data_IF_500739742945
#
_entry.id   IF_500739742945
#
_cell.length_a   1.000
_cell.length_b   1.000
_cell.length_c   1.000
_cell.angle_alpha   90.00
_cell.angle_beta   90.00
_cell.angle_gamma   90.00
#
_symmetry.space_group_name_H-M   'P 1'
#
loop_
_entity.id
_entity.type
_entity.pdbx_description
1 polymer ?
#
# COMPACT_ATOMS: atom_id res chain seq x y z
N UNK A 1 18.71 44.66 -15.35
CA UNK A 1 19.15 44.40 -14.18
C UNK A 1 18.29 44.50 -13.03
N UNK A 2 18.05 44.02 -11.96
CA UNK A 2 17.61 43.87 -10.82
C UNK A 2 15.79 43.23 -11.05
N UNK A 3 15.86 41.88 -10.89
CA UNK A 3 14.52 41.76 -10.45
C UNK A 3 15.15 40.02 -10.19
N UNK A 4 15.35 40.05 -8.94
CA UNK A 4 16.09 38.60 -8.46
C UNK A 4 16.16 38.77 -6.51
N UNK A 5 14.80 38.89 -6.05
CA UNK A 5 15.23 39.28 -4.40
C UNK A 5 14.04 39.19 -3.54
N UNK A 6 13.34 37.90 -3.52
CA UNK A 6 12.31 37.84 -2.28
C UNK A 6 12.18 36.02 -2.25
N UNK A 7 12.99 35.36 -3.06
CA UNK A 7 12.23 33.83 -2.63
C UNK A 7 13.70 33.01 -1.33
N UNK A 8 14.35 34.31 -1.10
CA UNK A 8 15.41 33.66 -0.51
C UNK A 8 15.33 33.48 1.45
N UNK A 9 14.21 34.68 1.85
CA UNK A 9 14.06 34.58 3.32
C UNK A 9 13.04 33.89 3.96
N UNK A 10 12.64 33.18 2.94
CA UNK A 10 11.11 32.03 3.83
C UNK A 10 11.98 30.70 3.45
N UNK A 11 12.69 30.06 2.31
CA UNK A 11 13.64 28.95 2.72
C UNK A 11 14.51 28.88 4.45
N UNK A 12 15.43 30.41 4.63
CA UNK A 12 16.10 30.52 5.25
C UNK A 12 15.45 30.42 6.77
N UNK A 13 13.82 30.96 6.57
CA UNK A 13 13.49 30.51 8.06
C UNK A 13 12.70 29.50 8.55
N UNK A 14 12.12 28.64 7.31
CA UNK A 14 12.18 27.32 7.49
C UNK A 14 13.26 26.38 8.12
N UNK A 15 14.23 26.82 7.51
CA UNK A 15 15.30 25.50 7.66
C UNK A 15 15.89 26.25 9.38
N UNK A 16 15.79 27.28 9.57
CA UNK A 16 16.31 27.98 11.08
C UNK A 16 15.50 26.86 11.85
N UNK A 17 14.10 27.42 11.92
CA UNK A 17 13.06 26.78 12.40
C UNK A 17 13.21 25.23 12.48
N UNK A 18 13.31 24.25 11.47
CA UNK A 18 13.56 22.74 11.77
C UNK A 18 15.09 22.29 12.10
N UNK A 19 15.92 23.65 11.77
CA UNK A 19 17.03 22.99 12.55
C UNK A 19 17.07 23.12 14.51
N UNK A 20 16.56 23.65 14.74
CA UNK A 20 16.36 24.28 15.93
C UNK A 20 15.10 23.01 16.77
N UNK A 21 14.48 22.66 15.85
CA UNK A 21 13.14 21.49 16.09
C UNK A 21 13.98 20.15 16.60
N UNK A 22 14.93 19.82 15.17
CA UNK A 22 15.85 18.91 15.68
C UNK A 22 16.66 18.80 16.48
N UNK A 23 16.80 19.82 16.83
CA UNK A 23 18.20 19.82 18.36
C UNK A 23 17.35 19.36 19.57
N UNK A 24 15.87 19.96 19.89
CA UNK A 24 15.19 19.77 20.84
C UNK A 24 14.81 18.34 20.69
N UNK A 25 14.42 17.27 19.28
CA UNK A 25 13.98 16.63 19.35
C UNK A 25 15.07 15.65 19.80
N UNK A 26 16.00 15.54 19.20
CA UNK A 26 17.29 14.41 19.65
C UNK A 26 18.05 14.91 21.23
N UNK A 27 17.58 16.31 21.56
CA UNK A 27 18.19 16.33 23.40
C UNK A 27 16.97 15.78 23.89
N UNK A 28 15.93 15.54 23.77
CA UNK A 28 14.78 14.98 24.32
C UNK A 28 15.15 13.56 23.90
N UNK A 29 14.94 12.69 23.34
CA UNK A 29 15.30 11.35 22.91
C UNK A 29 16.41 11.12 23.72
N UNK A 30 17.75 11.72 23.64
CA UNK A 30 19.27 11.24 24.46
C UNK A 30 19.15 11.45 25.67
N UNK A 31 17.76 11.89 26.22
CA UNK A 31 17.27 12.39 27.69
C UNK A 31 16.92 11.07 28.37
N UNK A 32 16.26 10.41 27.53
CA UNK A 32 15.22 9.22 27.61
C UNK A 32 15.87 8.08 27.43
N UNK A 33 17.45 8.04 26.90
CA UNK A 33 18.68 7.04 26.66
C UNK A 33 19.26 6.69 27.76
N UNK A 34 19.70 8.11 28.51
CA UNK A 34 20.27 8.41 29.43
C UNK A 34 19.55 7.57 30.67
N UNK A 35 18.35 8.08 30.99
CA UNK A 35 17.84 7.21 32.06
C UNK A 35 17.72 5.69 32.34
N UNK A 36 17.75 5.36 30.90
CA UNK A 36 17.74 3.55 30.75
C UNK A 36 19.15 3.17 31.35
N UNK A 37 20.30 3.90 31.37
CA UNK A 37 21.54 3.27 31.86
C UNK A 37 22.22 3.57 33.28
N UNK A 38 20.81 3.68 33.75
CA UNK A 38 20.51 4.16 35.43
C UNK A 38 19.86 2.71 36.30
N UNK A 39 18.73 1.89 35.43
CA UNK A 39 18.53 0.86 35.88
C UNK A 39 19.46 -0.10 35.47
N UNK A 40 20.22 -0.65 35.39
CA UNK A 40 21.24 -2.06 35.12
C UNK A 40 22.55 -2.06 36.46
N UNK A 41 21.98 -2.10 37.73
CA UNK A 41 23.24 -1.86 38.72
C UNK A 41 22.46 -2.46 40.27
N UNK A 42 21.18 -3.28 40.26
CA UNK A 42 20.43 -3.61 41.30
C UNK A 42 19.64 -4.86 40.91
N UNK A 43 20.94 -6.38 40.96
CA UNK A 43 20.07 -7.45 41.26
C UNK A 43 21.14 -8.36 40.97
N UNK A 44 22.05 -8.58 42.07
CA UNK A 44 22.71 -9.63 42.34
C UNK A 44 22.82 -10.31 43.75
N UNK A 45 22.15 -11.61 44.49
CA UNK A 45 22.61 -12.18 45.22
C UNK A 45 21.53 -13.02 45.53
N UNK A 46 22.37 -14.50 45.39
CA UNK A 46 21.48 -15.62 46.37
C UNK A 46 20.49 -16.23 46.09
N UNK A 47 20.06 -17.62 46.20
CA UNK A 47 20.31 -18.86 46.59
C UNK A 47 20.73 -20.39 45.48
N UNK A 48 21.59 -20.85 45.77
CA UNK A 48 21.75 -22.76 45.19
C UNK A 48 20.78 -23.14 45.54
N UNK A 49 20.26 -24.52 44.90
CA UNK A 49 20.68 -25.75 44.65
C UNK A 49 20.38 -26.13 43.71
N UNK A 50 20.55 -27.55 43.26
CA UNK A 50 19.64 -28.81 42.66
C UNK A 50 20.41 -30.26 43.05
N UNK A 51 20.07 -31.30 43.21
CA UNK A 51 19.19 -31.71 41.56
C UNK A 51 18.74 -33.42 41.88
N UNK A 52 17.58 -33.59 40.49
CA UNK A 52 17.74 -34.70 39.96
C UNK A 52 16.61 -35.68 40.72
N UNK A 53 16.63 -36.82 40.18
CA UNK A 53 15.52 -37.32 39.00
C UNK A 53 14.40 -38.07 38.24
N UNK A 54 14.11 -38.58 37.54
CA UNK A 54 13.84 -39.82 36.43
C UNK A 54 12.18 -39.66 35.73
N UNK A 55 12.62 -40.41 34.54
CA UNK A 55 12.02 -40.88 33.84
C UNK A 55 10.47 -41.46 34.49
N UNK A 56 9.35 -41.36 33.20
CA UNK A 56 8.45 -43.02 32.78
C UNK A 56 7.17 -42.05 32.36
N UNK A 57 7.16 -42.29 31.03
CA UNK A 57 5.87 -43.34 30.60
C UNK A 57 4.69 -42.60 29.45
N UNK A 58 4.55 -42.92 28.18
CA UNK A 58 3.35 -42.66 27.53
C UNK A 58 2.34 -43.59 28.10
N UNK A 59 1.28 -43.14 27.20
CA UNK A 59 0.15 -44.16 27.42
C UNK A 59 -1.12 -43.37 27.07
N UNK A 60 -1.14 -43.81 25.14
CA UNK A 60 -2.31 -43.10 24.86
C UNK A 60 -3.80 -44.32 25.30
N UNK A 61 -4.47 -43.20 25.28
CA UNK A 61 -5.58 -43.86 25.49
C UNK A 61 -6.73 -42.72 24.20
N UNK A 62 -7.39 -43.75 23.34
CA UNK A 62 -8.31 -43.28 22.22
C UNK A 62 -9.37 -42.86 22.78
N UNK A 63 -10.55 -41.71 22.56
CA UNK A 63 -10.98 -41.79 22.22
C UNK A 63 -12.05 -41.54 20.91
N UNK A 64 -12.42 -42.22 20.19
CA UNK A 64 -13.26 -42.08 18.69
C UNK A 64 -14.62 -40.88 18.53
N UNK A 65 -14.76 -40.16 18.19
CA UNK A 65 -16.18 -39.26 18.05
C UNK A 65 -16.05 -39.30 16.34
N UNK A 66 -16.92 -40.15 15.66
CA UNK A 66 -17.70 -39.86 14.03
C UNK A 66 -17.93 -38.45 13.90
N UNK A 67 -17.69 -37.96 13.04
CA UNK A 67 -18.09 -36.25 12.79
C UNK A 67 -18.79 -37.08 11.09
N UNK A 68 -19.93 -36.51 10.60
CA UNK A 68 -20.39 -37.37 9.46
C UNK A 68 -20.14 -36.37 8.06
N UNK A 69 -19.89 -37.32 7.03
CA UNK A 69 -19.25 -37.21 6.00
C UNK A 69 -20.09 -36.50 5.51
N UNK A 70 -20.23 -35.22 4.80
CA UNK A 70 -20.76 -34.12 4.00
C UNK A 70 -19.83 -33.87 3.02
N UNK A 71 -20.21 -34.53 1.51
CA UNK A 71 -19.19 -34.08 0.27
C UNK A 71 -18.75 -32.81 0.41
N UNK A 72 -18.06 -32.33 -0.45
CA UNK A 72 -17.63 -30.79 -0.72
C UNK A 72 -18.41 -30.00 -1.23
N UNK A 73 -19.09 -30.38 -2.57
CA UNK A 73 -20.04 -29.94 -3.68
C UNK A 73 -21.17 -29.05 -3.32
N UNK A 74 -21.80 -29.20 -2.20
CA UNK A 74 -23.25 -28.78 -1.77
C UNK A 74 -23.13 -27.13 -1.47
N UNK A 75 -22.01 -26.74 -0.23
CA UNK A 75 -21.76 -26.57 0.24
C UNK A 75 -21.24 -24.75 -0.49
N UNK A 76 -20.26 -25.64 -1.67
CA UNK A 76 -19.35 -24.61 -2.58
C UNK A 76 -20.42 -24.22 -3.36
N UNK A 77 -21.71 -24.49 -3.90
CA UNK A 77 -22.89 -24.18 -4.45
C UNK A 77 -23.38 -23.35 -3.69
N UNK A 78 -24.03 -23.53 -2.90
CA UNK A 78 -24.54 -22.55 -2.14
C UNK A 78 -24.22 -21.26 -1.46
N UNK A 79 -22.71 -21.79 -1.22
CA UNK A 79 -21.78 -19.79 -0.94
C UNK A 79 -21.88 -19.14 -2.59
N UNK A 80 -21.76 -19.59 -3.51
CA UNK A 80 -21.61 -18.91 -4.57
C UNK A 80 -23.21 -18.09 -4.94
N UNK A 81 -24.49 -18.72 -4.39
CA UNK A 81 -25.70 -18.67 -4.63
C UNK A 81 -25.83 -17.33 -3.35
N UNK A 82 -25.40 -17.71 -2.42
CA UNK A 82 -25.70 -16.53 -1.54
C UNK A 82 -24.81 -15.49 -1.55
N UNK A 83 -23.64 -15.35 -2.18
CA UNK A 83 -22.51 -14.09 -2.58
C UNK A 83 -23.06 -13.45 -4.40
N UNK A 84 -24.20 -14.00 -4.42
CA UNK A 84 -25.12 -13.11 -5.81
C UNK A 84 -26.63 -12.25 -5.29
N UNK A 85 -26.23 -12.30 -3.54
CA UNK A 85 -27.34 -11.47 -3.40
C UNK A 85 -26.79 -10.87 -2.56
N UNK A 86 -25.71 -9.96 -2.22
CA UNK A 86 -26.27 -8.41 -1.18
C UNK A 86 -25.18 -7.34 -1.89
N UNK A 87 -25.20 -7.04 -2.56
CA UNK A 87 -25.17 -5.84 -2.88
C UNK A 87 -26.06 -4.25 -2.48
N UNK A 88 -25.45 -4.00 -1.17
CA UNK A 88 -26.49 -3.51 -0.72
C UNK A 88 -26.30 -1.84 -0.35
N UNK A 89 -26.57 -0.76 -1.75
CA UNK A 89 -27.31 0.31 -1.17
C UNK A 89 -26.70 1.18 -0.20
N UNK A 90 -26.50 2.30 -0.49
CA UNK A 90 -26.76 3.50 0.21
C UNK A 90 -25.89 5.13 -0.71
N UNK A 91 -26.12 4.46 -1.90
CA UNK A 91 -26.54 5.94 -2.01
C UNK A 91 -27.61 6.39 -3.88
N UNK A 92 -28.72 6.20 -2.94
CA UNK A 92 -29.25 6.63 -3.78
C UNK A 92 -30.20 5.67 -4.87
N UNK A 93 -29.89 4.78 -5.56
CA UNK A 93 -30.95 3.70 -6.71
C UNK A 93 -29.40 4.27 -8.28
N UNK A 94 -28.38 5.17 -8.01
CA UNK A 94 -28.50 5.98 -8.98
C UNK A 94 -27.38 5.20 -9.56
N UNK A 95 -26.21 5.03 -8.94
CA UNK A 95 -25.24 4.52 -9.44
C UNK A 95 -25.43 2.84 -9.00
N UNK A 96 -24.65 2.07 -10.41
CA UNK A 96 -24.85 0.68 -10.72
C UNK A 96 -24.30 -0.06 -9.85
N UNK A 97 -22.76 0.06 -9.69
CA UNK A 97 -22.06 -0.44 -8.97
C UNK A 97 -20.92 0.31 -8.21
N UNK A 98 -20.11 0.12 -7.13
CA UNK A 98 -19.61 0.66 -6.09
C UNK A 98 -18.49 -0.24 -5.99
N UNK A 99 -17.24 0.71 -6.06
CA UNK A 99 -16.18 -0.41 -5.98
C UNK A 99 -14.71 0.32 -4.96
N UNK A 100 -14.30 0.03 -3.78
CA UNK A 100 -12.84 0.29 -3.40
C UNK A 100 -11.69 0.15 -4.27
N UNK A 101 -10.55 0.79 -4.54
CA UNK A 101 -9.23 1.18 -5.27
C UNK A 101 -8.49 1.28 -4.05
N UNK A 102 -7.61 0.52 -3.81
CA UNK A 102 -6.81 0.57 -2.67
C UNK A 102 -5.45 1.00 -2.91
N UNK A 103 -5.29 1.91 -2.29
CA UNK A 103 -3.20 1.73 -1.95
C UNK A 103 -2.47 0.67 -2.22
N UNK A 104 -1.44 0.55 -2.29
CA UNK A 104 0.25 -0.07 -2.84
C UNK A 104 0.93 0.84 -1.54
N UNK A 105 2.09 -0.36 -1.09
CA UNK A 105 3.35 0.26 -1.06
C UNK A 105 4.23 -1.05 -1.65
N UNK A 106 5.31 -0.05 -2.26
CA UNK A 106 6.35 -1.40 -2.13
C UNK A 106 7.33 -1.34 -1.04
N UNK A 107 7.06 -2.94 -0.57
CA UNK A 107 7.94 -3.65 0.38
C UNK A 107 9.51 -3.77 0.41
N UNK A 108 10.08 -4.16 -1.33
CA UNK A 108 11.31 -3.41 -1.21
C UNK A 108 11.11 -3.13 -2.59
N UNK A 109 12.07 -2.10 -3.13
CA UNK A 109 12.23 -1.65 -4.44
C UNK A 109 13.35 -1.65 -5.10
N UNK A 110 14.23 -2.41 -6.31
CA UNK A 110 15.28 -2.49 -6.41
C UNK A 110 15.45 -2.33 -8.19
N UNK A 111 16.25 -1.49 -8.89
CA UNK A 111 17.11 -0.90 -9.73
C UNK A 111 17.84 -2.08 -10.36
N UNK A 112 17.56 -2.45 -11.29
CA UNK A 112 18.17 -3.90 -11.93
C UNK A 112 19.44 -3.50 -12.73
N UNK A 113 18.64 -2.49 -13.58
CA UNK A 113 19.70 -1.80 -14.33
C UNK A 113 18.74 -0.68 -15.50
N UNK A 114 19.35 0.00 -16.25
CA UNK A 114 19.12 1.12 -17.29
C UNK A 114 18.52 -0.05 -18.51
N UNK A 115 17.07 0.02 -19.20
CA UNK A 115 17.06 -0.92 -20.38
C UNK A 115 17.31 0.31 -21.88
N UNK A 116 17.18 -0.57 -22.92
CA UNK A 116 17.33 0.25 -24.13
C UNK A 116 15.97 1.31 -24.50
N UNK A 117 14.78 1.01 -24.12
CA UNK A 117 13.51 1.52 -24.53
C UNK A 117 13.60 2.78 -23.34
N UNK A 118 14.64 3.33 -22.19
CA UNK A 118 14.46 4.47 -21.60
C UNK A 118 13.78 4.42 -20.45
N UNK A 119 13.57 2.94 -20.09
CA UNK A 119 12.77 2.75 -18.99
C UNK A 119 13.80 2.25 -17.97
N UNK A 120 14.00 1.81 -16.76
CA UNK A 120 14.61 0.79 -15.98
C UNK A 120 13.74 -0.57 -15.55
N UNK A 121 14.61 -1.27 -15.67
CA UNK A 121 13.99 -2.94 -15.20
C UNK A 121 13.98 -3.16 -13.46
N UNK A 122 13.03 -3.02 -13.20
CA UNK A 122 12.96 -3.05 -11.38
C UNK A 122 12.32 -4.99 -11.45
N UNK A 123 12.68 -4.93 -10.14
CA UNK A 123 11.85 -5.84 -9.15
C UNK A 123 11.52 -5.06 -7.69
N UNK A 124 10.20 -5.80 -7.20
CA UNK A 124 9.68 -4.79 -6.37
C UNK A 124 8.46 -5.84 -5.67
N UNK A 125 8.46 -6.34 -4.21
CA UNK A 125 7.50 -6.73 -4.04
C UNK A 125 6.78 -5.58 -3.55
N UNK A 126 4.68 -5.71 -3.85
CA UNK A 126 4.09 -4.54 -3.93
C UNK A 126 2.93 -5.77 -2.89
N UNK A 127 2.48 -4.61 -2.39
CA UNK A 127 1.29 -5.11 -0.95
C UNK A 127 0.42 -3.63 -1.21
N UNK A 128 -0.71 -4.54 -1.37
CA UNK A 128 -2.04 -3.16 -1.68
C UNK A 128 -2.25 -3.43 0.15
N UNK A 129 -3.06 -2.02 0.55
CA UNK A 129 -3.63 -1.65 1.49
C UNK A 129 -4.55 -1.42 2.12
N UNK A 130 -5.36 -0.86 2.86
CA UNK A 130 -6.80 -0.78 3.41
C UNK A 130 -6.96 1.15 3.19
N UNK A 131 -5.81 1.75 3.04
CA UNK A 131 -5.63 3.20 2.41
C UNK A 131 -6.51 3.47 1.01
N UNK A 132 -7.38 3.89 0.88
CA UNK A 132 -7.83 3.92 -0.74
C UNK A 132 -8.87 4.49 -0.85
N UNK A 133 -9.47 4.69 -2.33
CA UNK A 133 -10.42 5.83 -3.18
C UNK A 133 -11.44 5.05 -2.97
N UNK A 134 -12.89 5.58 -2.85
CA UNK A 134 -14.03 5.09 -3.18
C UNK A 134 -14.79 5.63 -4.42
N UNK A 135 -15.29 4.18 -5.86
CA UNK A 135 -15.27 4.63 -6.97
C UNK A 135 -16.62 4.19 -6.99
N UNK A 136 -17.97 5.16 -7.84
CA UNK A 136 -18.97 4.92 -8.02
C UNK A 136 -19.18 5.17 -9.46
N UNK A 137 -20.00 3.63 -10.24
CA UNK A 137 -19.88 3.80 -11.56
C UNK A 137 -21.42 3.51 -11.70
N UNK A 138 -21.86 3.77 -12.76
CA UNK A 138 -23.24 3.58 -14.08
C UNK A 138 -22.82 3.79 -15.37
N UNK A 139 -23.20 2.65 -15.70
CA UNK A 139 -23.39 2.35 -17.39
C UNK A 139 -24.69 3.54 -18.23
N UNK A 140 -24.07 4.47 -18.88
CA UNK A 140 -24.85 5.25 -19.27
C UNK A 140 -25.73 4.34 -20.57
N UNK A 141 -27.15 5.13 -20.75
CA UNK A 141 -27.75 4.86 -21.94
C UNK A 141 -26.89 4.92 -23.09
N UNK A 142 -27.90 4.28 -24.16
CA UNK A 142 -26.93 3.76 -25.44
C UNK A 142 -26.94 4.92 -26.29
N UNK A 143 -27.81 6.18 -26.05
CA UNK A 143 -27.90 7.30 -26.62
C UNK A 143 -26.55 8.10 -26.25
N UNK A 144 -25.86 8.13 -25.47
CA UNK A 144 -24.51 8.98 -24.49
C UNK A 144 -23.26 8.97 -26.21
N UNK A 145 -22.37 9.85 -25.72
CA UNK A 145 -21.89 10.13 -26.94
C UNK A 145 -20.46 10.16 -26.24
N UNK A 146 -20.17 10.24 -24.60
CA UNK A 146 -18.87 10.27 -24.07
C UNK A 146 -19.03 9.86 -22.42
N UNK A 147 -17.85 9.59 -21.71
CA UNK A 147 -17.82 9.55 -20.43
C UNK A 147 -18.08 10.78 -19.67
N UNK A 148 -18.81 10.44 -18.67
CA UNK A 148 -18.84 11.48 -17.29
C UNK A 148 -17.90 11.32 -16.19
N UNK A 149 -17.58 12.05 -15.93
CA UNK A 149 -16.46 11.75 -14.55
C UNK A 149 -16.64 13.18 -14.04
N UNK A 150 -16.41 12.90 -12.77
CA UNK A 150 -17.03 13.39 -10.65
C UNK A 150 -16.06 13.16 -10.18
N UNK A 151 -15.20 13.82 -9.57
CA UNK A 151 -14.84 13.55 -8.42
C UNK A 151 -14.90 14.87 -7.14
N UNK A 152 -14.54 15.04 -5.86
CA UNK A 152 -14.33 15.54 -5.04
C UNK A 152 -13.02 16.36 -4.87
N UNK A 153 -12.00 15.96 -5.20
CA UNK A 153 -10.54 16.46 -5.08
C UNK A 153 -10.24 17.43 -6.60
N UNK A 154 -10.17 18.68 -6.38
CA UNK A 154 -9.01 19.38 -7.09
C UNK A 154 -7.32 18.92 -7.76
N UNK A 155 -6.90 17.81 -7.58
CA UNK A 155 -6.00 17.01 -7.30
C UNK A 155 -5.83 16.34 -8.51
N UNK A 156 -6.51 15.73 -9.00
CA UNK A 156 -6.86 14.80 -9.66
C UNK A 156 -7.69 15.56 -11.34
N UNK A 157 -6.77 15.04 -12.17
CA UNK A 157 -7.45 15.56 -13.87
C UNK A 157 -8.93 15.45 -14.20
N UNK A 158 -9.76 16.11 -14.47
CA UNK A 158 -10.95 15.78 -15.27
C UNK A 158 -11.30 14.89 -16.33
N UNK A 159 -10.08 15.26 -17.32
CA UNK A 159 -10.38 14.95 -18.81
C UNK A 159 -9.72 13.95 -19.32
N UNK A 160 -9.03 13.98 -20.91
CA UNK A 160 -8.42 12.27 -21.23
C UNK A 160 -6.65 12.31 -20.51
N UNK A 161 -6.56 13.10 -19.37
CA UNK A 161 -5.10 12.96 -19.09
C UNK A 161 -5.65 11.77 -17.82
N UNK A 162 -6.94 11.98 -17.11
CA UNK A 162 -7.27 11.02 -15.93
C UNK A 162 -6.98 9.16 -16.78
N UNK A 163 -6.78 8.14 -15.87
CA UNK A 163 -6.30 7.01 -16.06
C UNK A 163 -7.60 6.28 -16.04
N UNK A 164 -8.74 6.90 -15.22
CA UNK A 164 -10.23 6.08 -14.88
C UNK A 164 -10.64 6.39 -16.75
N UNK A 165 -10.53 7.61 -17.32
CA UNK A 165 -11.13 7.98 -18.39
C UNK A 165 -10.15 6.71 -19.46
N UNK A 166 -9.27 7.13 -19.38
CA UNK A 166 -7.95 6.25 -20.32
C UNK A 166 -8.54 5.01 -20.30
N UNK A 167 -8.78 4.25 -19.19
CA UNK A 167 -9.17 2.96 -18.88
C UNK A 167 -10.55 2.54 -19.60
N UNK A 168 -11.68 3.54 -19.82
CA UNK A 168 -12.12 3.06 -20.31
C UNK A 168 -12.36 3.25 -21.80
N UNK A 169 -11.53 4.56 -22.38
CA UNK A 169 -11.54 4.10 -23.93
C UNK A 169 -10.13 3.55 -24.14
N UNK A 170 -9.79 2.40 -23.29
CA UNK A 170 -8.79 1.36 -23.47
C UNK A 170 -9.69 0.03 -23.64
N UNK A 171 -10.72 -0.17 -22.57
CA UNK A 171 -11.87 -0.88 -22.56
C UNK A 171 -12.40 -1.00 -23.77
N UNK A 172 -13.29 0.34 -24.39
CA UNK A 172 -13.80 0.40 -26.13
C UNK A 172 -12.94 -0.15 -26.54
N UNK A 173 -11.94 -0.17 -26.88
CA UNK A 173 -10.69 -0.12 -27.79
C UNK A 173 -10.72 -1.59 -28.39
N UNK A 174 -10.70 -2.37 -27.29
CA UNK A 174 -9.86 -3.45 -26.97
C UNK A 174 -11.38 -4.66 -26.97
N UNK A 175 -12.59 -4.42 -26.17
CA UNK A 175 -13.58 -4.97 -26.08
C UNK A 175 -14.44 -4.89 -26.98
N UNK A 176 -14.10 -3.35 -28.05
CA UNK A 176 -15.45 -3.54 -29.44
C UNK A 176 -16.75 -2.82 -28.49
N UNK A 177 -16.98 -2.93 -27.50
CA UNK A 177 -18.16 -2.42 -26.92
C UNK A 177 -17.89 -1.19 -26.84
N UNK A 178 -19.41 -0.72 -27.35
CA UNK A 178 -19.34 0.72 -27.49
C UNK A 178 -20.78 1.45 -26.69
N UNK A 179 -19.92 1.46 -25.32
CA UNK A 179 -20.67 1.82 -23.92
C UNK A 179 -20.08 2.94 -23.61
N UNK A 180 -20.31 4.19 -22.49
CA UNK A 180 -19.73 5.05 -22.26
C UNK A 180 -20.27 4.97 -20.31
N UNK A 181 -19.58 5.67 -19.98
CA UNK A 181 -19.97 5.23 -17.78
C UNK A 181 -20.17 6.66 -17.53
N UNK A 182 -20.36 6.85 -16.22
CA UNK A 182 -20.37 7.80 -15.44
C UNK A 182 -20.11 7.70 -14.33
N UNK A 183 -18.81 7.55 -13.77
CA UNK A 183 -18.09 7.40 -12.69
C UNK A 183 -17.67 8.70 -12.03
N UNK A 184 -18.01 8.56 -10.33
CA UNK A 184 -17.33 9.61 -9.33
C UNK A 184 -16.53 9.20 -8.41
N UNK A 185 -15.18 9.40 -8.74
CA UNK A 185 -14.23 9.71 -7.13
C UNK A 185 -14.18 10.03 -6.52
N UNK A 186 -14.23 9.61 -5.15
CA UNK A 186 -13.66 10.07 -3.71
C UNK A 186 -12.61 9.81 -3.60
N UNK A 187 -11.79 10.67 -3.33
CA UNK A 187 -10.25 10.62 -3.68
C UNK A 187 -9.67 11.09 -1.72
N UNK A 188 -9.26 9.75 -1.56
CA UNK A 188 -8.41 9.73 -0.02
C UNK A 188 -7.07 9.71 0.03
N UNK A 189 -6.25 8.51 -1.37
CA UNK A 189 -4.82 8.35 -1.49
C UNK A 189 -4.39 9.34 -1.58
N UNK A 190 -3.57 10.11 -1.22
CA UNK A 190 -2.78 11.09 -0.97
C UNK A 190 -2.32 11.32 -2.94
N UNK A 191 -2.22 12.45 -3.70
CA UNK A 191 -1.84 12.24 -5.28
C UNK A 191 -0.38 12.50 -5.23
N UNK A 192 0.45 11.70 -6.10
CA UNK A 192 1.87 11.94 -6.09
C UNK A 192 2.86 11.88 -5.41
N UNK A 193 1.90 10.43 -4.48
CA UNK A 193 2.73 10.02 -3.09
C UNK A 193 3.45 8.76 -3.24
N UNK A 194 3.41 8.05 -4.83
CA UNK A 194 3.95 6.99 -5.06
C UNK A 194 3.26 5.76 -4.24
N UNK A 195 1.80 5.82 -4.16
CA UNK A 195 0.73 5.16 -3.73
C UNK A 195 -0.16 4.00 -4.55
N UNK A 196 0.35 4.49 -5.68
CA UNK A 196 -0.54 4.00 -6.81
C UNK A 196 -2.11 3.82 -6.74
N UNK A 197 -2.19 5.17 -6.45
CA UNK A 197 -4.01 5.61 -6.48
C UNK A 197 -4.44 5.58 -8.01
N UNK A 198 -3.82 6.43 -8.81
CA UNK A 198 -4.02 6.54 -10.33
C UNK A 198 -3.71 5.07 -10.72
N UNK A 199 -3.31 4.80 -10.62
CA UNK A 199 -3.37 2.85 -11.62
C UNK A 199 -4.01 2.05 -10.71
N UNK A 200 -4.64 2.05 -9.11
CA UNK A 200 -5.65 1.37 -8.54
C UNK A 200 -7.24 1.88 -9.30
N UNK A 201 -7.11 2.86 -9.79
CA UNK A 201 -8.47 3.95 -9.86
C UNK A 201 -8.50 3.30 -11.75
N UNK A 202 -7.43 2.89 -12.17
CA UNK A 202 -7.52 2.46 -13.44
C UNK A 202 -8.17 1.02 -13.58
N UNK A 203 -6.96 0.10 -12.90
CA UNK A 203 -7.84 -1.16 -12.69
C UNK A 203 -8.88 -1.62 -12.53
N UNK A 204 -9.53 -0.42 -11.44
CA UNK A 204 -11.11 -0.71 -10.85
C UNK A 204 -12.08 0.01 -12.18
N UNK A 205 -11.78 0.77 -12.38
CA UNK A 205 -12.36 1.00 -13.77
C UNK A 205 -12.81 0.18 -15.02
N UNK A 206 -11.36 -0.19 -15.13
CA UNK A 206 -11.45 -1.46 -16.28
C UNK A 206 -12.58 -3.36 -15.10
N UNK A 207 -12.26 -2.85 -14.17
CA UNK A 207 -12.94 -3.83 -13.52
C UNK A 207 -14.61 -3.83 -13.74
N UNK A 208 -14.69 -2.46 -13.45
CA UNK A 208 -16.32 -2.10 -13.61
C UNK A 208 -16.68 -2.03 -14.54
N UNK A 209 -16.29 -1.66 -15.80
CA UNK A 209 -16.67 -1.82 -17.08
C UNK A 209 -16.87 -3.35 -18.15
N UNK A 210 -16.07 -4.00 -17.42
CA UNK A 210 -16.19 -5.28 -17.86
C UNK A 210 -17.39 -5.79 -17.19
N UNK A 211 -17.81 -5.75 -15.59
CA UNK A 211 -18.68 -5.96 -15.04
C UNK A 211 -20.12 -5.70 -15.52
N UNK A 212 -20.22 -4.08 -15.91
CA UNK A 212 -21.17 -3.25 -16.20
C UNK A 212 -21.56 -4.27 -17.74
N UNK A 213 -20.38 -4.45 -18.60
CA UNK A 213 -21.24 -4.99 -19.74
C UNK A 213 -21.23 -6.04 -20.21
N UNK A 214 -21.37 -7.43 -18.92
CA UNK A 214 -21.73 -8.49 -18.92
C UNK A 214 -20.68 -9.43 -18.49
N UNK A 215 -19.22 -8.78 -18.24
CA UNK A 215 -18.23 -9.70 -17.77
C UNK A 215 -17.55 -10.44 -18.69
N UNK A 216 -17.49 -10.04 -19.70
CA UNK A 216 -16.95 -10.48 -20.84
C UNK A 216 -15.30 -11.33 -21.08
N UNK A 217 -14.80 -10.17 -20.06
CA UNK A 217 -13.53 -10.62 -19.88
C UNK A 217 -13.08 -10.92 -19.43
N UNK A 218 -11.87 -11.87 -19.28
CA UNK A 218 -11.20 -12.65 -17.75
C UNK A 218 -10.23 -11.35 -17.36
N UNK A 219 -9.63 -11.46 -16.07
CA UNK A 219 -8.42 -10.69 -15.49
C UNK A 219 -7.20 -10.67 -16.43
N UNK A 220 -6.93 -11.53 -16.50
CA UNK A 220 -5.62 -11.88 -17.65
C UNK A 220 -5.74 -10.70 -18.80
N UNK A 221 -6.88 -10.67 -19.66
CA UNK A 221 -6.94 -9.24 -20.41
C UNK A 221 -7.09 -8.21 -19.85
N UNK A 222 -7.81 -8.03 -18.81
CA UNK A 222 -7.69 -6.60 -17.78
C UNK A 222 -6.36 -6.66 -17.38
N UNK A 223 -5.64 -6.94 -16.88
CA UNK A 223 -4.45 -6.86 -17.06
C UNK A 223 -3.37 -6.60 -17.82
N UNK A 224 -3.81 -7.17 -19.14
CA UNK A 224 -2.70 -6.91 -20.28
C UNK A 224 -3.00 -5.58 -20.69
N UNK A 225 -4.38 -5.37 -20.84
CA UNK A 225 -4.85 -3.35 -21.16
C UNK A 225 -4.35 -2.97 -19.78
N UNK A 226 -4.24 -2.90 -18.59
CA UNK A 226 -3.87 -2.24 -17.47
C UNK A 226 -2.40 -1.81 -17.78
N UNK A 227 -1.62 -2.79 -18.41
CA UNK A 227 -0.17 -2.66 -18.36
C UNK A 227 0.28 -1.39 -19.28
N UNK A 228 -0.29 -1.15 -19.88
CA UNK A 228 -0.34 -0.32 -21.37
C UNK A 228 -1.31 1.02 -20.64
N UNK A 229 -1.78 1.33 -19.81
CA UNK A 229 -2.18 2.50 -18.96
C UNK A 229 -1.31 2.95 -18.02
N UNK A 230 -0.60 1.66 -17.17
CA UNK A 230 0.69 2.09 -16.15
C UNK A 230 1.22 0.66 -15.58
N UNK A 231 2.28 0.58 -15.46
CA UNK A 231 3.09 -0.54 -14.72
C UNK A 231 2.35 -1.03 -13.52
N UNK A 232 1.67 -0.28 -12.86
CA UNK A 232 1.28 -0.83 -11.47
C UNK A 232 -0.22 -0.88 -11.59
N UNK A 233 -1.16 -0.71 -12.61
CA UNK A 233 -2.09 -1.00 -12.72
C UNK A 233 -2.67 -2.93 -12.77
N UNK A 234 -1.79 -3.58 -13.69
CA UNK A 234 -1.62 -5.39 -13.68
C UNK A 234 -1.38 -5.89 -12.02
N UNK A 235 -1.35 -4.94 -11.33
CA UNK A 235 -0.51 -5.38 -9.89
C UNK A 235 -2.07 -5.31 -8.78
N UNK A 236 -3.38 -4.23 -8.94
CA UNK A 236 -4.21 -4.38 -8.50
C UNK A 236 -5.45 -5.65 -8.84
N UNK A 237 -4.85 -6.36 -9.94
CA UNK A 237 -5.40 -7.80 -10.61
C UNK A 237 -5.31 -8.69 -9.48
N UNK A 238 -3.85 -8.41 -8.77
CA UNK A 238 -3.38 -10.08 -7.77
C UNK A 238 -4.31 -9.90 -6.56
N UNK A 239 -3.87 -11.05 -5.89
CA UNK A 239 -4.22 -11.01 -4.77
C UNK A 239 -4.36 -9.94 -3.31
N UNK A 240 -3.18 -8.63 -3.79
CA UNK A 240 -2.88 -7.93 -2.65
C UNK A 240 -1.55 -8.61 -2.43
N UNK A 241 -0.81 -9.32 -2.80
CA UNK A 241 0.80 -9.47 -2.56
C UNK A 241 0.97 -10.34 -3.80
N UNK A 242 2.08 -9.40 -4.85
CA UNK A 242 2.78 -9.68 -5.73
C UNK A 242 4.67 -9.64 -5.86
N UNK A 243 5.19 -10.23 -6.24
CA UNK A 243 6.44 -10.23 -6.65
C UNK A 243 6.12 -9.24 -8.51
N UNK A 244 6.52 -7.74 -8.81
CA UNK A 244 6.65 -7.13 -9.77
C UNK A 244 7.73 -6.84 -10.25
N UNK A 245 8.02 -7.30 -11.91
CA UNK A 245 9.27 -7.21 -12.38
C UNK A 245 8.86 -6.27 -13.54
N UNK A 246 9.96 -6.22 -14.85
CA UNK A 246 9.88 -5.54 -15.73
C UNK A 246 9.88 -3.93 -15.84
N UNK A 247 9.42 -3.45 -16.14
CA UNK A 247 9.16 -2.01 -15.63
C UNK A 247 8.02 -1.78 -14.23
N UNK A 248 7.51 -2.96 -13.66
CA UNK A 248 6.61 -3.56 -12.71
C UNK A 248 5.51 -3.70 -13.32
N UNK A 249 5.08 -4.22 -14.61
CA UNK A 249 4.21 -4.46 -15.42
C UNK A 249 3.53 -6.00 -14.97
N UNK A 250 5.09 -6.95 -15.29
CA UNK A 250 4.90 -8.41 -14.52
C UNK A 250 4.95 -8.75 -13.59
N UNK A 251 3.41 -9.03 -13.42
CA UNK A 251 3.00 -9.67 -12.03
C UNK A 251 2.85 -11.16 -11.67
N UNK A 252 3.61 -11.47 -11.05
CA UNK A 252 3.46 -12.71 -10.32
C UNK A 252 3.10 -12.87 -8.66
N UNK A 253 2.35 -13.23 -8.82
CA UNK A 253 1.32 -13.72 -7.17
C UNK A 253 1.62 -14.44 -6.16
N UNK A 254 1.96 -13.67 -5.17
CA UNK A 254 2.47 -14.53 -3.85
C UNK A 254 1.48 -15.06 -2.56
N UNK A 255 1.52 -15.85 -1.81
CA UNK A 255 0.98 -15.83 -0.54
C UNK A 255 0.49 -14.79 0.06
N UNK A 256 -0.71 -14.45 0.84
CA UNK A 256 -0.74 -13.26 1.48
C UNK A 256 -0.24 -13.13 2.89
N UNK A 257 0.45 -11.97 2.73
CA UNK A 257 1.59 -11.75 4.31
C UNK A 257 0.22 -11.80 5.47
N UNK A 258 0.84 -11.97 6.36
CA UNK A 258 0.09 -11.33 7.87
C UNK A 258 -0.54 -10.05 7.91
N UNK A 259 -1.59 -10.19 8.09
CA UNK A 259 -1.85 -9.06 8.66
C UNK A 259 -1.09 -7.68 9.21
N UNK A 260 -0.91 -6.83 8.63
CA UNK A 260 0.23 -5.44 9.41
C UNK A 260 -0.02 -4.60 9.57
N UNK A 261 -0.07 -3.52 10.81
CA UNK A 261 -0.60 -2.43 10.53
C UNK A 261 0.73 -1.19 10.06
N UNK A 262 0.45 -0.35 9.55
CA UNK A 262 1.53 0.70 9.04
C UNK A 262 0.74 1.84 9.26
N UNK A 263 1.49 2.94 9.03
CA UNK A 263 1.41 4.12 9.01
C UNK A 263 1.88 4.91 8.11
N UNK A 264 1.14 5.65 7.34
CA UNK A 264 1.86 6.31 5.78
C UNK A 264 1.96 7.74 6.62
N UNK A 265 3.30 8.45 6.59
CA UNK A 265 3.63 9.97 6.27
C UNK A 265 3.75 10.57 5.00
N UNK A 266 2.48 11.38 4.86
CA UNK A 266 2.53 12.16 3.58
C UNK A 266 3.21 13.26 3.63
N UNK A 267 4.15 13.89 3.24
CA UNK A 267 4.57 15.36 3.07
C UNK A 267 4.05 16.25 2.17
N UNK A 268 3.98 17.96 2.48
CA UNK A 268 2.98 18.27 1.20
C UNK A 268 3.65 18.63 0.29
N UNK A 269 4.99 18.68 0.24
CA UNK A 269 5.81 18.31 -0.76
C UNK A 269 5.34 16.87 -1.87
N UNK A 270 5.80 17.10 -3.26
CA UNK A 270 5.34 16.01 -3.90
C UNK A 270 6.67 15.50 -4.71
N UNK A 271 7.06 14.51 -5.32
CA UNK A 271 8.55 14.55 -6.40
C UNK A 271 7.97 13.74 -7.27
N UNK A 272 8.30 14.30 -8.46
CA UNK A 272 8.31 13.53 -9.59
C UNK A 272 8.65 12.44 -10.05
N UNK A 273 7.93 11.27 -10.78
CA UNK A 273 8.68 10.20 -10.78
C UNK A 273 9.56 10.41 -11.92
N UNK A 274 9.62 10.76 -12.87
CA UNK A 274 10.41 10.85 -14.09
C UNK A 274 12.05 11.86 -13.40
N UNK A 275 11.81 12.74 -12.47
CA UNK A 275 12.68 13.53 -12.31
C UNK A 275 13.39 12.78 -11.01
N UNK A 276 13.39 11.72 -10.30
CA UNK A 276 13.87 10.95 -9.18
C UNK A 276 14.76 9.87 -9.73
N UNK A 277 14.27 9.33 -10.95
CA UNK A 277 14.72 8.45 -12.47
C UNK A 277 15.32 9.33 -13.12
N UNK A 278 15.34 10.14 -13.53
CA UNK A 278 16.42 11.16 -14.00
C UNK A 278 17.93 11.47 -12.72
N UNK A 279 17.86 11.69 -11.59
CA UNK A 279 18.74 11.72 -10.73
C UNK A 279 19.18 10.52 -10.22
N UNK A 280 18.64 9.39 -10.58
CA UNK A 280 19.61 8.16 -9.99
C UNK A 280 20.55 7.44 -10.44
N UNK A 281 21.38 7.54 -10.04
CA UNK A 281 22.81 6.89 -9.98
C UNK A 281 23.01 5.20 -9.80
N UNK A 282 22.50 5.04 -11.00
CA UNK A 282 22.81 3.09 -10.69
C UNK A 282 23.75 2.55 -10.20
N UNK A 283 24.76 2.84 -9.89
CA UNK A 283 25.83 2.60 -8.87
C UNK A 283 26.11 2.62 -7.65
N UNK A 284 24.83 3.45 -7.28
CA UNK A 284 24.77 3.44 -5.29
C UNK A 284 23.87 2.12 -5.33
N UNK A 285 22.75 1.81 -6.14
CA UNK A 285 21.81 1.06 -5.84
C UNK A 285 22.29 -0.23 -5.19
N UNK A 286 21.49 -1.17 -4.68
CA UNK A 286 21.89 -2.22 -3.73
C UNK A 286 22.46 -3.17 -4.79
N UNK A 287 23.34 -4.11 -4.22
CA UNK A 287 23.95 -5.37 -5.39
C UNK A 287 22.91 -6.77 -5.12
N UNK A 288 21.91 -6.49 -4.01
CA UNK A 288 21.69 -7.77 -3.24
C UNK A 288 20.42 -8.67 -4.33
N UNK A 289 20.36 -9.77 -4.43
CA UNK A 289 19.51 -10.40 -5.31
C UNK A 289 17.67 -10.07 -4.86
N UNK A 290 17.10 -9.71 -5.69
CA UNK A 290 15.88 -9.81 -5.20
C UNK A 290 15.42 -10.72 -4.74
N UNK A 291 15.64 -12.08 -5.08
CA UNK A 291 15.13 -13.47 -4.75
C UNK A 291 16.12 -13.43 -3.16
N UNK A 292 16.60 -13.13 -2.74
CA UNK A 292 17.38 -13.04 -1.54
C UNK A 292 16.44 -12.21 -0.29
N UNK A 293 15.94 -11.26 -0.99
CA UNK A 293 15.42 -10.06 -0.06
C UNK A 293 13.78 -10.65 0.32
N UNK A 294 13.03 -10.99 -1.23
CA UNK A 294 11.70 -11.84 -1.15
C UNK A 294 11.69 -13.29 0.10
N UNK A 295 12.73 -13.77 0.05
CA UNK A 295 13.10 -14.93 0.71
C UNK A 295 13.14 -14.52 2.60
N UNK A 296 14.27 -13.19 2.92
CA UNK A 296 14.01 -12.89 4.04
C UNK A 296 12.41 -12.47 4.37
N UNK A 297 11.66 -11.58 3.63
CA UNK A 297 10.45 -10.88 3.91
C UNK A 297 9.75 -11.89 4.22
N UNK A 298 9.70 -13.54 3.30
CA UNK A 298 8.38 -14.91 3.23
C UNK A 298 8.91 -15.45 4.81
N UNK A 299 10.24 -15.26 5.41
CA UNK A 299 10.75 -16.11 6.64
C UNK A 299 10.37 -15.56 7.71
N UNK A 300 9.40 -14.14 7.54
CA UNK A 300 8.96 -13.55 8.67
C UNK A 300 10.56 -13.31 9.68
N UNK A 301 11.54 -13.03 9.24
CA UNK A 301 12.71 -12.36 9.50
C UNK A 301 12.27 -10.53 9.05
N UNK A 302 11.79 -10.02 9.79
CA UNK A 302 11.37 -8.73 9.82
C UNK A 302 12.97 -7.76 9.59
N UNK A 303 12.78 -7.82 7.99
CA UNK A 303 13.88 -6.14 7.51
C UNK A 303 14.45 -5.99 8.21
N UNK A 304 16.13 -6.84 8.47
CA UNK A 304 17.25 -6.79 8.45
C UNK A 304 17.34 -5.54 7.98
N UNK A 305 17.30 -5.25 6.74
CA UNK A 305 17.34 -3.99 5.47
C UNK A 305 16.19 -3.84 4.60
N UNK A 306 15.35 -3.27 5.25
CA UNK A 306 14.55 -2.31 4.54
C UNK A 306 15.08 -1.66 3.29
N UNK A 307 14.46 -1.96 2.14
CA UNK A 307 15.06 -1.01 1.19
C UNK A 307 14.53 -0.50 -0.05
N UNK A 308 14.51 0.84 -0.65
CA UNK A 308 13.66 1.14 -1.93
C UNK A 308 15.32 1.99 -2.55
N UNK A 309 15.57 1.63 -3.92
CA UNK A 309 16.77 1.67 -4.18
C UNK A 309 16.77 3.41 -5.17
N UNK A 310 15.07 3.75 -4.93
CA UNK A 310 15.17 4.82 -5.51
C UNK A 310 14.90 6.10 -4.52
N UNK A 311 15.20 5.85 -3.17
CA UNK A 311 15.44 6.60 -1.88
C UNK A 311 16.79 7.80 -1.82
N UNK A 312 18.08 7.52 -2.30
CA UNK A 312 18.87 7.86 -2.64
C UNK A 312 18.66 9.23 -3.23
N UNK A 313 18.06 9.14 -4.61
CA UNK A 313 17.93 10.22 -5.50
C UNK A 313 16.20 11.03 -5.04
N UNK A 314 15.54 10.20 -4.16
CA UNK A 314 14.56 11.09 -3.89
C UNK A 314 14.75 11.83 -2.75
N UNK A 315 15.78 11.92 -1.62
CA UNK A 315 16.27 12.12 -0.41
C UNK A 315 17.38 13.60 -1.14
N UNK A 316 17.81 13.14 -2.25
CA UNK A 316 18.74 14.73 -2.68
C UNK A 316 17.75 15.84 -2.91
N UNK A 317 16.76 15.20 -3.76
CA UNK A 317 15.98 16.24 -4.65
C UNK A 317 15.00 16.33 -3.43
N UNK A 318 14.33 15.96 -2.50
CA UNK A 318 13.45 16.60 -1.33
C UNK A 318 14.26 15.93 0.05
N UNK A 319 15.31 16.61 0.47
CA UNK A 319 15.58 16.41 1.81
C UNK A 319 14.70 15.92 2.85
N UNK A 320 13.70 16.69 3.10
CA UNK A 320 12.75 16.32 4.19
C UNK A 320 12.97 14.77 4.32
N UNK A 321 12.66 14.01 3.24
CA UNK A 321 12.20 12.66 3.25
C UNK A 321 13.33 11.99 4.29
N UNK A 322 14.54 12.34 4.24
CA UNK A 322 15.73 11.40 5.05
C UNK A 322 15.77 11.63 6.72
N UNK A 323 15.31 13.20 6.37
CA UNK A 323 15.34 13.52 8.21
C UNK A 323 13.84 13.28 8.91
N UNK A 324 12.76 12.57 8.02
CA UNK A 324 11.48 12.29 8.01
C UNK A 324 11.84 10.61 8.57
N UNK A 325 12.57 10.38 7.49
CA UNK A 325 13.28 8.59 7.71
C UNK A 325 13.75 8.49 9.02
N UNK A 326 14.73 9.25 9.37
CA UNK A 326 15.71 9.38 10.68
C UNK A 326 15.09 9.03 11.74
N UNK A 327 13.95 10.02 12.17
CA UNK A 327 12.99 10.64 13.19
C UNK A 327 12.24 9.57 13.53
N UNK A 328 11.59 9.06 12.24
CA UNK A 328 10.44 7.68 12.33
C UNK A 328 11.25 6.71 13.06
N UNK A 329 12.49 6.42 12.41
CA UNK A 329 13.14 4.90 13.09
C UNK A 329 13.70 5.35 14.28
N UNK A 330 14.19 6.70 14.93
CA UNK A 330 13.95 7.02 16.43
C UNK A 330 12.56 6.94 17.01
N UNK A 331 11.91 7.11 16.77
CA UNK A 331 10.06 6.78 17.19
C UNK A 331 10.04 5.97 17.28
N UNK A 332 10.92 4.66 16.81
CA UNK A 332 10.73 3.14 17.15
C UNK A 332 10.54 2.21 16.14
N UNK A 333 9.88 2.42 15.26
CA UNK A 333 9.59 1.97 13.81
C UNK A 333 10.55 1.14 13.20
N UNK A 334 10.47 -0.33 13.25
CA UNK A 334 11.39 -1.59 12.86
C UNK A 334 11.54 -1.81 11.10
N UNK A 335 11.06 -0.79 10.42
CA UNK A 335 10.60 -0.62 8.59
C UNK A 335 10.07 0.91 8.60
N UNK A 336 11.11 1.57 8.48
CA UNK A 336 10.62 2.58 7.68
C UNK A 336 10.98 2.87 6.03
N UNK A 337 10.07 3.25 5.24
CA UNK A 337 10.38 2.93 3.81
C UNK A 337 9.88 4.06 2.65
N UNK A 338 10.30 4.85 1.71
CA UNK A 338 9.76 4.80 0.52
C UNK A 338 8.29 4.39 0.04
N UNK A 339 7.49 4.97 -0.25
CA UNK A 339 6.31 4.54 -0.93
C UNK A 339 6.53 4.63 -2.38
N UNK A 340 7.12 3.61 -3.88
CA UNK A 340 7.21 3.41 -4.74
C UNK A 340 9.06 5.15 -5.23
N UNK A 341 8.58 5.78 -6.11
CA UNK A 341 9.31 6.94 -6.27
C UNK A 341 9.23 8.22 -5.14
N UNK A 342 8.16 8.08 -3.92
CA UNK A 342 7.67 9.32 -3.05
C UNK A 342 7.04 9.87 -3.80
N UNK A 343 6.32 10.87 -2.93
CA UNK A 343 6.96 11.33 -1.49
C UNK A 343 6.31 11.05 -0.04
N UNK A 344 5.23 10.07 -0.30
CA UNK A 344 4.75 9.32 0.66
C UNK A 344 5.82 8.28 1.64
N UNK A 345 6.45 7.86 2.72
CA UNK A 345 7.11 7.22 3.73
C UNK A 345 6.27 6.19 4.52
N UNK A 346 6.06 5.39 4.51
CA UNK A 346 5.30 3.96 5.03
C UNK A 346 6.53 3.43 6.29
N UNK A 347 5.50 2.79 7.73
CA UNK A 347 6.02 2.50 8.66
C UNK A 347 5.80 1.22 9.11
N UNK A 348 6.19 0.50 9.32
CA UNK A 348 5.04 -0.77 9.54
C UNK A 348 4.95 -0.82 11.56
N UNK A 349 4.54 -1.39 11.83
CA UNK A 349 4.13 -1.43 13.23
C UNK A 349 3.42 -0.01 13.86
N UNK A 350 4.13 -0.01 15.11
CA UNK A 350 3.53 0.94 15.68
C UNK A 350 5.21 2.08 16.39
N UNK A 351 4.80 3.29 16.78
CA UNK A 351 5.70 4.25 17.40
C UNK A 351 5.94 3.68 18.96
N UNK A 352 6.75 4.05 19.91
CA UNK A 352 7.44 3.30 21.16
C UNK A 352 6.16 4.07 22.18
N UNK A 353 5.90 2.71 22.81
CA UNK A 353 4.66 3.00 23.87
C UNK A 353 4.65 4.27 24.82
N UNK A 354 6.14 4.53 24.74
CA UNK A 354 5.84 6.34 25.38
C UNK A 354 5.90 7.47 24.70
N UNK A 355 5.60 7.32 23.26
CA UNK A 355 5.01 8.43 22.56
C UNK A 355 3.85 8.09 21.58
N UNK A 356 3.33 7.02 22.11
CA UNK A 356 2.45 6.73 20.87
C UNK A 356 0.73 7.02 20.94
N UNK A 357 0.40 7.48 22.13
CA UNK A 357 -0.77 8.90 22.38
C UNK A 357 -0.66 9.76 21.38
N UNK A 358 0.54 10.62 21.53
CA UNK A 358 0.86 11.81 21.11
C UNK A 358 1.42 11.64 19.83
N UNK A 359 1.82 10.71 19.13
CA UNK A 359 2.66 11.08 18.07
C UNK A 359 2.37 10.98 16.93
N UNK A 360 1.13 10.89 16.33
CA UNK A 360 0.54 11.83 14.86
C UNK A 360 0.12 13.02 15.30
N UNK A 361 0.10 13.71 16.30
CA UNK A 361 -0.83 15.11 16.82
C UNK A 361 1.10 15.83 17.01
N UNK A 362 1.96 14.99 17.20
CA UNK A 362 3.09 15.91 17.76
C UNK A 362 4.02 15.88 16.39
N UNK A 363 3.84 14.75 15.44
CA UNK A 363 4.31 14.98 13.72
C UNK A 363 3.81 15.72 13.31
N UNK A 364 2.22 16.17 13.01
CA UNK A 364 1.78 17.43 12.21
C UNK A 364 2.29 18.37 12.75
N UNK A 365 2.07 18.53 14.13
CA UNK A 365 2.42 20.09 14.96
C UNK A 365 3.96 20.57 14.17
N UNK A 366 4.89 19.70 14.50
CA UNK A 366 6.13 20.01 13.82
C UNK A 366 6.71 19.66 12.52
N UNK A 367 6.13 18.87 11.52
CA UNK A 367 6.14 18.82 9.77
C UNK A 367 4.83 19.06 9.35
N UNK A 368 5.38 19.47 8.17
CA UNK A 368 3.89 19.75 7.16
C UNK A 368 3.62 18.33 6.41
N UNK A 369 2.99 17.39 7.45
CA UNK A 369 3.00 16.32 6.92
C UNK A 369 1.29 15.81 6.93
N UNK A 370 0.84 14.98 6.37
CA UNK A 370 -0.66 14.49 6.79
C UNK A 370 -0.04 12.61 7.26
N UNK A 371 -1.02 12.24 8.04
CA UNK A 371 -0.79 11.08 8.32
C UNK A 371 -1.91 10.12 8.24
N UNK A 372 -1.51 8.78 7.94
CA UNK A 372 -2.92 8.17 7.70
C UNK A 372 -2.49 6.92 8.44
N UNK A 373 -3.79 5.75 8.85
CA UNK A 373 -3.17 4.46 9.08
C UNK A 373 -3.62 3.88 8.21
N UNK A 374 -2.85 2.51 7.76
CA UNK A 374 -3.48 1.26 6.87
C UNK A 374 -3.12 0.07 7.29
N UNK A 375 -3.98 -0.83 7.29
CA UNK A 375 -3.43 -2.41 7.09
C UNK A 375 -2.79 -3.20 5.69
N UNK A 376 -2.28 -4.27 5.94
CA UNK A 376 -2.18 -5.02 4.66
C UNK A 376 -3.76 -5.26 4.25
N UNK A 377 -4.12 -5.32 2.67
CA UNK A 377 -5.15 -5.25 2.33
C UNK A 377 -5.14 -6.63 1.17
N UNK A 378 -5.64 -7.57 1.61
CA UNK A 378 -5.53 -8.92 0.58
C UNK A 378 -7.28 -9.05 0.20
N UNK A 379 -7.12 -9.49 -1.26
CA UNK A 379 -8.31 -10.10 -2.32
C UNK A 379 -8.39 -10.96 -2.37
N UNK A 380 -9.74 -11.68 -2.17
CA UNK A 380 -9.39 -13.43 -2.78
C UNK A 380 -9.90 -13.17 -4.67
N UNK A 381 -9.38 -13.91 -4.90
CA UNK A 381 -8.83 -13.61 -6.83
C UNK A 381 -9.73 -15.16 -7.52
N UNK A 382 -9.76 -15.92 -6.55
CA UNK A 382 -10.95 -17.19 -6.65
C UNK A 382 -12.58 -16.90 -6.85
N UNK A 383 -12.76 -16.02 -5.84
CA UNK A 383 -14.43 -15.10 -5.56
C UNK A 383 -14.45 -14.54 -6.93
N UNK A 384 -13.78 -14.14 -7.74
CA UNK A 384 -13.84 -12.98 -8.94
C UNK A 384 -14.50 -11.92 -8.38
N UNK A 385 -14.13 -11.32 -7.20
CA UNK A 385 -14.40 -9.67 -6.44
C UNK A 385 -13.78 -9.20 -6.04
N UNK A 386 -14.15 -7.83 -6.33
CA UNK A 386 -12.89 -6.89 -6.52
C UNK A 386 -13.00 -6.45 -4.70
N UNK A 387 -12.26 -5.76 -4.98
CA UNK A 387 -12.14 -4.81 -3.27
C UNK A 387 -13.28 -4.27 -2.73
N UNK A 388 -13.63 -4.62 -2.19
CA UNK A 388 -14.93 -4.59 -1.17
C UNK A 388 -14.66 -3.75 0.04
N UNK A 389 -15.62 -3.03 0.80
CA UNK A 389 -15.54 -2.30 2.32
C UNK A 389 -15.31 -3.63 3.05
N UNK A 390 -13.96 -3.55 4.11
CA UNK A 390 -14.08 -4.35 5.19
C UNK A 390 -14.88 -4.43 5.73
N UNK A 391 -16.01 -3.04 6.10
CA UNK A 391 -17.14 -2.90 7.29
C UNK A 391 -18.16 -3.86 6.55
N UNK A 392 -18.33 -3.90 5.15
CA UNK A 392 -19.56 -4.55 4.77
C UNK A 392 -19.18 -6.29 4.90
N UNK A 393 -18.13 -6.27 4.89
CA UNK A 393 -17.63 -7.98 5.58
C UNK A 393 -18.31 -8.29 7.09
N UNK A 394 -18.21 -7.31 7.62
CA UNK A 394 -19.00 -7.51 8.96
C UNK A 394 -20.44 -7.67 8.79
N UNK A 395 -20.62 -7.65 7.68
CA UNK A 395 -22.61 -8.02 7.67
C UNK A 395 -23.16 -9.38 7.38
N UNK A 396 -22.02 -10.11 6.93
CA UNK A 396 -22.20 -11.40 6.09
C UNK A 396 -20.72 -12.14 7.04
N UNK A 397 -20.85 -12.80 7.77
CA UNK A 397 -20.65 -13.67 8.70
C UNK A 397 -18.66 -14.26 7.93
N UNK A 398 -17.93 -13.79 7.76
CA UNK A 398 -16.31 -14.78 7.74
C UNK A 398 -14.91 -13.31 8.19
N UNK A 399 -15.68 -12.87 9.67
CA UNK A 399 -14.40 -11.99 9.91
C UNK A 399 -13.98 -12.90 11.23
N UNK A 400 -13.99 -13.95 12.02
CA UNK A 400 -13.37 -14.57 12.86
C UNK A 400 -12.87 -15.66 12.21
N UNK A 401 -12.18 -15.63 11.18
CA UNK A 401 -10.91 -16.83 10.90
C UNK A 401 -9.93 -16.21 10.20
N UNK A 402 -9.70 -14.64 10.13
CA UNK A 402 -8.39 -14.12 9.81
C UNK A 402 -7.52 -13.59 11.28
N UNK A 403 -7.89 -13.88 12.12
CA UNK A 403 -6.92 -13.67 13.56
C UNK A 403 -7.06 -14.94 14.28
N UNK A 404 -5.73 -15.71 14.42
CA UNK A 404 -5.27 -16.57 15.72
C UNK A 404 -5.32 -15.88 16.84
#
# INVERSE_FOLDING_TARGET
>A
MTFLSSSSSIVSDTRAKLCNTRKLYLLHFRQIDIKKRYCHSACSRRHERQPGPSSIVCAQTNARQEAPNESPTEQSIKLGQLLEIQETDKSSGYWDVIYESPAKVNLFLRILGKRKDGYHEIATLMQAISLRDTLYFKLLDESADGDIFETDSDQIPVGSSNLVIAAFQKFRKESGIKRYFHVRVEKKIPVKAGLGGGSSNAATALWAANKLTGKKFSTEYLKKWGADLGSDVPFFFSGGTALCTGRGERVSELPCLFPSFLYIIQPDGSLSTADVYENLDISKCSKREPQEILTAIQEGIMWAEPMNDLEESSFALYPLLSELKTLLRACGFPVVLMCGSGSALFCLGAPHSSIYPTFEQELVKHFPVKVFTARFLNRNTEQDVWYLDPEEIKTNTVVDQWFP
#
